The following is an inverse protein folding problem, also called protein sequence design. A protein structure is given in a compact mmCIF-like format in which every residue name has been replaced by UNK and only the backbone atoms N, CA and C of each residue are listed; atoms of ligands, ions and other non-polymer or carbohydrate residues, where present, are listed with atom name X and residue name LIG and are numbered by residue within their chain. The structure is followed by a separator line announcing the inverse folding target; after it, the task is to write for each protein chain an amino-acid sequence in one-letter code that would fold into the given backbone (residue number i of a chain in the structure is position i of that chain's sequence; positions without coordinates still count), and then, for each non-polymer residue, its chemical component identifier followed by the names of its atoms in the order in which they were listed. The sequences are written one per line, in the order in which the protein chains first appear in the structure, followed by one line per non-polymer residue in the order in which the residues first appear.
data_IF_475657605131
#
_entry.id   IF_475657605131
#
_cell.length_a   1.000
_cell.length_b   1.000
_cell.length_c   1.000
_cell.angle_alpha   90.00
_cell.angle_beta   90.00
_cell.angle_gamma   90.00
#
_symmetry.space_group_name_H-M   'P 1'
#
loop_
_entity.id
_entity.type
_entity.pdbx_description
1 polymer ?
#
# COMPACT_ATOMS: atom_id res chain seq x y z
N UNK A 1 -39.78 -44.90 25.22
CA UNK A 1 -39.60 -43.21 24.73
C UNK A 1 -37.92 -43.71 24.25
N UNK A 2 -37.63 -43.35 23.12
CA UNK A 2 -36.29 -43.23 22.56
C UNK A 2 -35.30 -42.35 22.89
N UNK A 3 -34.31 -42.07 23.70
CA UNK A 3 -33.28 -41.25 23.86
C UNK A 3 -32.45 -40.90 23.23
N UNK A 4 -32.31 -40.18 21.90
CA UNK A 4 -31.28 -39.20 21.30
C UNK A 4 -30.44 -38.50 21.90
N UNK A 5 -29.16 -39.35 22.17
CA UNK A 5 -27.51 -38.29 22.44
C UNK A 5 -27.12 -37.91 21.44
N UNK A 6 -26.98 -36.75 21.65
CA UNK A 6 -26.50 -36.26 20.36
C UNK A 6 -24.50 -35.95 20.61
N UNK A 7 -24.25 -37.18 19.89
CA UNK A 7 -22.57 -36.97 20.22
C UNK A 7 -22.15 -35.24 19.60
N UNK A 8 -21.85 -34.56 20.52
CA UNK A 8 -20.91 -33.33 19.72
C UNK A 8 -20.05 -33.73 18.91
N UNK A 9 -20.04 -33.75 17.69
CA UNK A 9 -18.65 -33.44 16.64
C UNK A 9 -17.65 -33.10 17.48
N UNK A 10 -16.64 -33.68 17.94
CA UNK A 10 -15.17 -33.34 18.65
C UNK A 10 -14.55 -32.38 17.15
N UNK A 11 -14.71 -32.22 16.08
CA UNK A 11 -13.96 -31.63 15.06
C UNK A 11 -14.74 -30.10 15.01
N UNK A 12 -14.99 -29.47 16.45
CA UNK A 12 -14.82 -27.94 16.60
C UNK A 12 -13.32 -27.72 16.10
N UNK A 13 -13.18 -27.09 15.08
CA UNK A 13 -11.87 -26.40 14.55
C UNK A 13 -11.30 -25.76 15.54
N UNK A 14 -10.12 -25.59 16.00
CA UNK A 14 -9.52 -25.28 17.45
C UNK A 14 -10.12 -23.76 17.18
N UNK A 15 -10.20 -23.17 18.35
CA UNK A 15 -10.98 -21.59 18.11
C UNK A 15 -9.83 -20.80 17.66
N UNK A 16 -10.30 -20.41 16.78
CA UNK A 16 -9.40 -19.16 15.85
C UNK A 16 -8.42 -18.61 16.31
N UNK A 17 -8.24 -17.98 17.74
CA UNK A 17 -7.41 -17.80 18.78
C UNK A 17 -6.34 -18.55 19.33
N UNK A 18 -6.49 -19.65 18.90
CA UNK A 18 -6.07 -21.05 19.81
C UNK A 18 -4.78 -21.45 18.26
N UNK A 19 -4.93 -20.95 17.24
CA UNK A 19 -4.54 -21.26 16.08
C UNK A 19 -3.29 -20.55 16.25
N UNK A 20 -3.52 -19.11 15.97
CA UNK A 20 -2.89 -17.66 16.21
C UNK A 20 -1.68 -18.01 17.40
N UNK A 21 -2.22 -18.78 18.80
CA UNK A 21 -1.18 -18.72 19.88
C UNK A 21 -0.44 -19.67 19.60
N UNK A 22 -0.72 -20.77 18.90
CA UNK A 22 0.34 -21.46 18.15
C UNK A 22 1.37 -21.87 17.41
N UNK A 23 1.10 -21.03 16.38
CA UNK A 23 1.40 -20.62 15.19
C UNK A 23 2.44 -19.19 15.20
N UNK A 24 1.98 -18.42 16.68
CA UNK A 24 3.00 -16.83 16.19
C UNK A 24 3.58 -16.99 17.69
N UNK A 25 4.76 -16.64 18.13
CA UNK A 25 5.19 -16.32 18.76
C UNK A 25 4.52 -14.73 19.73
N UNK A 26 5.07 -15.02 21.18
CA UNK A 26 4.17 -13.79 21.94
C UNK A 26 4.30 -12.62 21.12
N UNK A 27 5.37 -12.12 21.01
CA UNK A 27 5.66 -10.44 20.46
C UNK A 27 4.28 -10.52 19.22
N UNK A 28 4.63 -11.41 18.35
CA UNK A 28 3.97 -11.11 17.33
C UNK A 28 2.27 -11.59 17.29
N UNK A 29 1.95 -12.58 18.20
CA UNK A 29 0.62 -12.20 18.58
C UNK A 29 0.09 -11.23 19.02
N UNK A 30 0.71 -10.28 20.27
CA UNK A 30 0.51 -8.92 20.38
C UNK A 30 0.21 -8.57 19.71
N UNK A 31 0.99 -8.70 18.92
CA UNK A 31 0.25 -7.20 16.88
C UNK A 31 -0.46 -8.05 16.59
N UNK A 32 -0.70 -8.80 16.68
CA UNK A 32 -1.64 -9.28 15.73
C UNK A 32 -2.75 -9.28 15.72
N UNK A 33 -3.35 -9.61 17.37
CA UNK A 33 -4.30 -9.01 18.16
C UNK A 33 -4.56 -7.64 18.37
N UNK A 34 -3.21 -7.05 18.67
CA UNK A 34 -3.62 -5.80 19.35
C UNK A 34 -4.97 -5.06 18.61
N UNK A 35 -5.91 -4.07 19.70
CA UNK A 35 -6.69 -3.25 19.38
C UNK A 35 -6.65 -2.45 17.80
N UNK A 36 -7.78 -2.37 17.41
CA UNK A 36 -7.35 -0.67 15.98
C UNK A 36 -7.15 0.00 16.62
N UNK A 37 -5.79 1.13 17.02
CA UNK A 37 -4.98 2.04 17.30
C UNK A 37 -3.84 2.12 16.41
N UNK A 38 -3.44 3.60 16.53
CA UNK A 38 -2.00 3.94 15.86
C UNK A 38 -0.93 2.60 16.40
N UNK A 39 -0.02 2.18 15.81
CA UNK A 39 1.09 1.07 16.30
C UNK A 39 2.01 0.92 15.42
N UNK A 40 3.37 1.02 15.89
CA UNK A 40 4.64 1.33 15.66
C UNK A 40 5.12 0.30 16.02
N UNK A 41 5.39 -0.82 15.03
CA UNK A 41 6.07 -2.61 15.34
C UNK A 41 7.68 -1.94 14.78
N UNK A 42 8.53 -2.21 15.74
CA UNK A 42 10.27 -2.38 15.41
C UNK A 42 10.34 -3.60 15.04
N UNK A 43 10.75 -4.20 14.33
CA UNK A 43 11.50 -5.61 14.12
C UNK A 43 12.65 -5.79 13.22
N UNK A 44 13.54 -6.52 13.93
CA UNK A 44 14.81 -6.52 13.63
C UNK A 44 14.80 -7.40 11.94
N UNK A 45 15.78 -7.36 10.97
CA UNK A 45 15.88 -8.66 9.66
C UNK A 45 15.38 -10.02 10.32
N UNK A 46 14.73 -11.00 9.87
CA UNK A 46 14.29 -12.00 9.77
C UNK A 46 13.59 -12.28 10.98
N UNK A 47 12.86 -11.85 11.82
CA UNK A 47 12.08 -11.73 13.05
C UNK A 47 10.57 -11.86 12.60
N UNK A 48 9.86 -12.04 11.42
CA UNK A 48 8.79 -12.40 10.67
C UNK A 48 7.80 -11.21 10.63
N UNK A 49 8.19 -9.44 10.75
CA UNK A 49 7.86 -8.67 10.20
C UNK A 49 6.54 -9.13 9.56
N UNK A 50 6.52 -9.28 7.83
CA UNK A 50 6.14 -10.19 7.23
C UNK A 50 5.09 -11.16 7.12
N UNK A 51 5.35 -11.80 8.59
CA UNK A 51 4.40 -13.14 8.86
C UNK A 51 3.12 -12.45 9.73
N UNK A 52 4.30 -11.17 11.06
CA UNK A 52 2.81 -10.65 11.58
C UNK A 52 1.94 -9.65 10.85
N UNK A 53 2.30 -9.26 9.83
CA UNK A 53 1.37 -8.14 9.22
C UNK A 53 0.41 -8.96 8.24
N UNK A 54 0.85 -10.30 7.42
CA UNK A 54 0.21 -11.40 7.30
C UNK A 54 -1.10 -11.59 8.33
N UNK A 55 -0.59 -12.36 9.36
CA UNK A 55 -1.39 -12.52 10.17
C UNK A 55 -2.40 -11.57 10.78
N UNK A 56 -2.04 -10.47 10.90
CA UNK A 56 -2.87 -9.49 10.91
C UNK A 56 -4.14 -9.41 10.08
N UNK A 57 -3.90 -9.32 8.89
CA UNK A 57 -4.74 -8.85 7.79
C UNK A 57 -5.86 -10.40 8.22
N UNK A 58 -5.57 -11.33 8.00
CA UNK A 58 -6.26 -12.58 8.34
C UNK A 58 -7.10 -12.42 9.61
N UNK A 59 -6.62 -12.31 10.80
CA UNK A 59 -7.01 -11.78 12.05
C UNK A 59 -8.32 -11.01 11.72
N UNK A 60 -8.15 -9.19 11.17
CA UNK A 60 -9.00 -8.82 11.16
C UNK A 60 -10.27 -8.94 9.92
N UNK A 61 -9.70 -9.84 9.05
CA UNK A 61 -11.13 -10.70 8.40
C UNK A 61 -11.64 -11.50 9.21
N UNK A 62 -10.93 -12.91 9.69
CA UNK A 62 -12.08 -13.29 10.44
C UNK A 62 -12.52 -13.12 11.94
N UNK A 63 -12.11 -11.55 12.04
CA UNK A 63 -12.55 -10.89 13.32
C UNK A 63 -14.34 -9.77 12.69
N UNK A 64 -14.47 -10.16 11.19
CA UNK A 64 -15.53 -9.16 10.98
C UNK A 64 -15.45 -7.96 10.16
N UNK A 65 -13.79 -7.90 10.00
CA UNK A 65 -13.50 -6.27 9.35
C UNK A 65 -13.90 -6.68 8.08
N UNK A 66 -14.39 -6.25 6.98
CA UNK A 66 -14.91 -6.38 5.41
C UNK A 66 -13.27 -6.13 5.06
N UNK A 67 -12.54 -6.63 4.03
CA UNK A 67 -11.75 -6.99 3.50
C UNK A 67 -11.26 -5.36 2.50
N UNK A 68 -12.45 -4.94 1.92
CA UNK A 68 -12.84 -3.70 1.75
C UNK A 68 -12.49 -2.55 1.97
N UNK A 69 -11.88 -2.64 3.82
CA UNK A 69 -11.69 -1.40 4.60
C UNK A 69 -10.61 -1.86 4.96
N UNK A 70 -9.73 -2.84 4.81
CA UNK A 70 -8.14 -2.63 4.52
C UNK A 70 -7.28 -2.66 3.75
N UNK A 71 -6.39 -2.02 4.15
CA UNK A 71 -5.44 -1.46 3.24
C UNK A 71 -4.08 -2.38 3.41
N UNK A 72 -3.05 -2.99 2.49
CA UNK A 72 -1.99 -3.78 2.64
C UNK A 72 -0.79 -2.80 1.71
N UNK A 73 -0.07 -1.46 2.27
CA UNK A 73 1.12 -1.50 1.73
C UNK A 73 2.27 -1.97 1.88
N UNK A 74 2.85 -2.01 0.77
CA UNK A 74 4.06 -2.97 0.65
C UNK A 74 5.66 -2.13 -0.74
N UNK A 75 6.59 -2.41 -0.39
CA UNK A 75 7.60 -2.37 -1.40
C UNK A 75 7.48 -2.34 -3.08
N UNK A 76 7.18 -3.64 -2.85
CA UNK A 76 7.13 -4.43 -4.36
C UNK A 76 5.81 -5.00 -4.53
N UNK A 77 5.97 -5.30 -5.52
CA UNK A 77 4.42 -6.10 -6.03
C UNK A 77 4.32 -7.29 -5.88
N UNK A 78 5.85 -8.11 -5.88
CA UNK A 78 5.72 -9.61 -5.40
C UNK A 78 5.61 -9.75 -3.77
N UNK A 79 6.23 -9.26 -2.92
CA UNK A 79 6.06 -8.91 -1.76
C UNK A 79 4.34 -8.83 -1.56
N UNK A 80 3.11 -7.58 -2.05
CA UNK A 80 2.37 -7.34 -2.00
C UNK A 80 1.29 -8.95 -2.24
N UNK A 81 1.76 -9.40 -3.52
CA UNK A 81 1.18 -10.62 -4.48
C UNK A 81 1.29 -11.68 -3.34
N UNK A 82 2.50 -11.96 -2.69
CA UNK A 82 2.67 -13.07 -1.60
C UNK A 82 2.06 -12.56 -0.73
N UNK A 83 1.71 -11.69 -0.14
CA UNK A 83 1.01 -11.31 1.63
C UNK A 83 0.02 -11.79 1.21
N UNK A 84 -1.29 -11.18 0.38
CA UNK A 84 -2.59 -11.78 0.02
C UNK A 84 -2.66 -13.56 -0.68
N UNK A 85 -1.85 -13.91 -1.01
CA UNK A 85 -1.96 -14.90 -0.98
C UNK A 85 -1.98 -15.95 0.19
N UNK A 86 -0.68 -15.43 1.23
CA UNK A 86 -0.46 -16.29 2.55
C UNK A 86 -2.62 -15.61 3.20
N UNK A 87 -2.58 -15.10 3.41
CA UNK A 87 -4.01 -14.22 3.81
C UNK A 87 -4.90 -15.13 3.25
N UNK A 88 -5.38 -15.13 1.90
CA UNK A 88 -6.16 -16.13 1.18
C UNK A 88 -5.79 -18.20 2.15
N UNK A 89 -4.70 -18.54 1.67
CA UNK A 89 -4.38 -19.66 2.74
C UNK A 89 -4.62 -19.53 4.05
N UNK A 90 -4.48 -18.92 4.75
CA UNK A 90 -5.12 -18.86 6.56
C UNK A 90 -6.04 -17.90 6.49
N UNK A 91 -7.02 -17.66 5.90
CA UNK A 91 -8.33 -17.15 6.03
C UNK A 91 -9.56 -18.33 5.35
N UNK A 92 -8.93 -18.87 4.08
CA UNK A 92 -9.80 -19.87 3.55
C UNK A 92 -10.83 -18.69 2.53
N UNK A 93 -10.87 -17.66 3.00
CA UNK A 93 -11.91 -16.62 1.73
C UNK A 93 -11.02 -16.31 0.45
N UNK A 94 -11.95 -16.66 -0.08
CA UNK A 94 -11.92 -15.78 -1.79
C UNK A 94 -11.83 -14.15 -1.59
N UNK A 95 -12.58 -13.79 -0.29
CA UNK A 95 -13.03 -12.34 -0.77
C UNK A 95 -11.63 -11.17 -0.48
N UNK A 96 -10.35 -11.77 -0.01
CA UNK A 96 -8.81 -11.64 0.07
C UNK A 96 -8.79 -10.47 -1.27
N UNK A 97 -9.15 -10.94 -2.37
CA UNK A 97 -8.89 -9.96 -3.75
C UNK A 97 -9.62 -8.93 -3.18
N UNK A 98 -10.52 -8.16 -2.62
CA UNK A 98 -10.85 -7.03 -2.56
C UNK A 98 -10.22 -6.44 -1.13
N UNK A 99 -9.02 -6.84 -0.55
CA UNK A 99 -8.19 -6.10 0.43
C UNK A 99 -6.96 -5.34 -0.72
N UNK A 100 -7.34 -3.98 -0.58
CA UNK A 100 -6.58 -2.45 -1.15
C UNK A 100 -5.02 -3.16 -0.82
N UNK A 101 -4.44 -3.88 -1.43
CA UNK A 101 -3.37 -4.27 -1.44
C UNK A 101 -2.09 -4.01 -2.74
N UNK A 102 -1.13 -3.75 -2.57
CA UNK A 102 -0.20 -3.15 -3.69
C UNK A 102 0.98 -2.66 -2.73
N UNK A 103 1.64 -1.72 -3.76
CA UNK A 103 2.80 -1.31 -3.80
C UNK A 103 2.34 0.52 -2.88
N UNK A 104 2.90 1.39 -2.19
CA UNK A 104 2.63 2.70 -1.92
C UNK A 104 2.34 3.41 -3.23
N UNK A 105 3.42 3.57 -4.63
CA UNK A 105 2.19 4.23 -5.71
C UNK A 105 1.46 3.47 -6.80
N UNK A 106 0.88 1.74 -6.19
CA UNK A 106 0.00 1.46 -6.80
C UNK A 106 -1.60 2.12 -5.61
N UNK A 107 -1.71 2.17 -5.04
CA UNK A 107 -2.35 2.86 -3.96
C UNK A 107 -3.02 3.80 -3.98
N UNK A 108 -1.69 4.63 -4.14
CA UNK A 108 -1.79 6.40 -4.11
C UNK A 108 -2.38 6.69 -6.00
N UNK A 109 -2.03 5.75 -6.98
CA UNK A 109 -2.59 5.78 -7.84
C UNK A 109 -4.22 5.30 -7.84
N UNK A 110 -4.87 4.53 -7.30
CA UNK A 110 -5.84 3.94 -7.10
C UNK A 110 -6.88 5.18 -6.73
N UNK A 111 -6.40 5.69 -5.22
CA UNK A 111 -6.75 6.81 -4.63
C UNK A 111 -6.74 8.12 -5.49
N UNK A 112 -5.81 8.37 -5.97
CA UNK A 112 -5.56 9.45 -7.02
C UNK A 112 -6.93 9.45 -7.88
N UNK A 113 -7.13 8.46 -8.78
CA UNK A 113 -7.70 7.83 -10.25
C UNK A 113 -9.68 8.40 -9.08
N UNK A 114 -9.83 7.53 -7.92
CA UNK A 114 -11.02 8.09 -7.53
C UNK A 114 -11.64 9.01 -7.12
N UNK A 115 -10.83 10.00 -6.68
CA UNK A 115 -10.74 11.81 -6.51
C UNK A 115 -10.29 12.69 -7.49
N UNK A 116 -9.77 11.91 -8.66
CA UNK A 116 -9.15 12.86 -9.36
C UNK A 116 -9.50 14.33 -10.19
N UNK A 117 -11.12 14.19 -10.17
CA UNK A 117 -12.34 15.12 -10.80
C UNK A 117 -12.36 16.23 -9.27
N UNK A 118 -12.05 15.50 -7.71
CA UNK A 118 -12.01 17.03 -7.04
C UNK A 118 -10.77 17.46 -6.37
N UNK A 119 -9.84 16.91 -7.48
CA UNK A 119 -8.68 17.81 -7.41
C UNK A 119 -7.92 18.46 -8.58
N UNK A 120 -9.10 18.63 -9.80
CA UNK A 120 -8.99 19.48 -10.97
C UNK A 120 -7.91 18.75 -11.57
N UNK A 121 -8.17 17.13 -11.54
CA UNK A 121 -7.05 16.20 -12.58
C UNK A 121 -8.40 15.43 -13.51
N UNK A 122 -8.24 15.46 -14.99
CA UNK A 122 -9.07 13.96 -15.20
C UNK A 122 -8.43 12.70 -14.79
N UNK A 123 -9.44 12.36 -14.80
CA UNK A 123 -9.96 10.77 -14.38
C UNK A 123 -8.86 10.01 -14.80
N UNK A 124 -8.93 10.14 -16.36
CA UNK A 124 -7.68 9.31 -17.37
C UNK A 124 -6.62 10.03 -17.42
N UNK A 125 -6.39 10.71 -16.22
CA UNK A 125 -4.86 11.30 -16.49
C UNK A 125 -3.68 9.94 -17.11
N UNK A 126 -2.70 10.64 -17.39
CA UNK A 126 -1.73 9.55 -17.65
C UNK A 126 -0.61 10.09 -17.14
N UNK A 127 0.37 8.77 -16.64
CA UNK A 127 1.41 8.60 -15.34
C UNK A 127 2.69 8.88 -16.16
N UNK A 128 3.33 9.83 -16.50
CA UNK A 128 4.88 10.37 -16.92
C UNK A 128 5.92 9.12 -16.36
N UNK A 129 6.68 8.61 -16.98
CA UNK A 129 7.94 7.99 -16.53
C UNK A 129 8.74 8.77 -16.59
N UNK A 130 10.38 8.85 -16.11
CA UNK A 130 11.36 9.82 -15.99
C UNK A 130 11.92 10.70 -17.13
N UNK A 131 11.92 9.66 -18.59
CA UNK A 131 11.57 9.95 -19.51
C UNK A 131 10.95 10.56 -20.16
N UNK A 132 9.50 10.18 -20.40
CA UNK A 132 8.47 10.71 -21.19
C UNK A 132 8.50 12.53 -20.33
N UNK A 133 8.71 12.70 -18.80
CA UNK A 133 8.62 13.93 -18.03
C UNK A 133 9.59 15.11 -18.68
N UNK A 134 10.87 14.11 -18.99
CA UNK A 134 11.72 14.91 -19.83
C UNK A 134 11.92 15.40 -20.75
N UNK A 135 11.26 14.32 -21.85
CA UNK A 135 10.80 14.95 -22.97
C UNK A 135 9.54 15.96 -22.88
N UNK A 136 8.70 15.65 -22.41
CA UNK A 136 7.72 16.79 -22.09
C UNK A 136 8.24 18.07 -21.66
N UNK A 137 9.40 18.41 -20.90
CA UNK A 137 9.96 19.66 -19.77
C UNK A 137 10.60 20.17 -21.60
N UNK A 138 11.29 19.40 -22.29
CA UNK A 138 11.88 19.97 -23.48
C UNK A 138 10.53 20.73 -24.04
N UNK A 139 9.76 20.12 -25.16
CA UNK A 139 8.85 20.57 -25.69
C UNK A 139 8.10 21.60 -24.77
N UNK A 140 8.03 21.27 -24.00
CA UNK A 140 7.60 23.40 -22.89
C UNK A 140 8.77 24.11 -23.06
N UNK A 141 9.73 24.04 -23.26
CA UNK A 141 11.09 25.45 -23.60
C UNK A 141 10.73 25.56 -24.88
N UNK A 142 10.62 24.34 -25.95
CA UNK A 142 10.85 24.64 -27.05
C UNK A 142 9.59 25.21 -27.40
N UNK A 143 8.11 25.19 -27.41
CA UNK A 143 7.21 25.81 -27.24
C UNK A 143 7.19 27.31 -26.34
N UNK A 144 7.73 27.23 -25.77
CA UNK A 144 7.94 28.50 -25.09
C UNK A 144 9.56 29.68 -25.48
N UNK A 145 9.60 29.31 -26.85
CA UNK A 145 10.62 30.03 -27.51
C UNK A 145 11.62 30.47 -26.87
N UNK A 146 11.91 29.67 -25.51
CA UNK A 146 13.02 30.43 -24.61
C UNK A 146 14.74 30.22 -25.23
N UNK A 147 14.77 31.84 -25.72
CA UNK A 147 16.11 31.62 -26.36
C UNK A 147 17.68 30.75 -25.40
N UNK A 148 17.78 29.62 -25.14
CA UNK A 148 18.81 29.16 -24.41
C UNK A 148 19.84 29.27 -25.10
N UNK A 149 20.04 30.23 -25.77
CA UNK A 149 21.94 30.32 -26.85
C UNK A 149 22.22 31.52 -25.83
N UNK A 150 21.60 32.74 -25.51
CA UNK A 150 21.59 33.76 -24.89
C UNK A 150 21.95 33.58 -23.64
N UNK A 151 21.07 32.61 -22.57
CA UNK A 151 20.77 32.20 -21.48
C UNK A 151 21.46 30.84 -20.55
N UNK A 152 21.82 30.96 -19.92
CA UNK A 152 21.87 29.18 -19.95
C UNK A 152 20.66 28.44 -19.08
N UNK A 153 20.32 27.98 -19.97
CA UNK A 153 19.07 27.66 -19.55
C UNK A 153 19.41 25.83 -19.41
N UNK A 154 18.72 25.85 -17.74
CA UNK A 154 19.04 24.23 -17.23
C UNK A 154 18.50 23.31 -17.79
N UNK A 155 19.48 22.21 -18.24
CA UNK A 155 18.90 20.77 -18.80
C UNK A 155 17.53 20.42 -18.20
N UNK A 156 16.50 19.80 -18.97
CA UNK A 156 15.39 18.88 -18.71
C UNK A 156 15.18 18.39 -17.10
N UNK A 157 16.39 17.78 -16.76
CA UNK A 157 16.82 16.72 -15.43
C UNK A 157 17.17 17.82 -14.62
N UNK A 158 17.47 18.79 -14.72
CA UNK A 158 17.73 20.04 -13.44
C UNK A 158 16.28 20.63 -13.43
N UNK A 159 15.30 21.11 -14.29
CA UNK A 159 14.20 21.53 -14.40
C UNK A 159 13.03 20.38 -13.91
N UNK A 160 13.13 19.10 -14.36
CA UNK A 160 12.89 18.34 -13.19
C UNK A 160 13.29 18.20 -11.55
N UNK A 161 13.86 18.11 -11.85
CA UNK A 161 14.35 17.95 -9.88
C UNK A 161 14.11 19.16 -9.44
N UNK A 162 13.93 20.51 -9.68
CA UNK A 162 13.50 21.48 -8.89
C UNK A 162 12.12 21.27 -9.08
N UNK A 163 11.73 21.03 -9.79
CA UNK A 163 9.85 20.64 -9.99
C UNK A 163 9.50 19.86 -8.86
N UNK A 164 10.59 18.68 -9.09
CA UNK A 164 9.97 17.24 -7.78
C UNK A 164 10.55 17.98 -6.24
N UNK A 165 11.43 18.40 -5.89
CA UNK A 165 11.97 19.60 -4.53
C UNK A 165 10.70 20.30 -4.14
N UNK A 166 10.34 21.07 -5.22
CA UNK A 166 9.68 22.57 -4.74
C UNK A 166 7.89 21.38 -4.08
N UNK A 167 7.44 20.31 -5.33
CA UNK A 167 6.34 19.66 -4.93
C UNK A 167 6.49 18.92 -3.41
N UNK A 168 7.71 17.86 -3.20
CA UNK A 168 7.90 16.81 -2.36
C UNK A 168 7.99 18.04 -1.23
N UNK A 169 8.64 19.55 -1.07
CA UNK A 169 8.90 19.89 0.51
C UNK A 169 8.01 21.30 0.59
N UNK A 170 6.58 21.15 -0.78
CA UNK A 170 5.75 22.03 -0.52
C UNK A 170 6.14 23.33 -0.56
N UNK A 171 7.43 23.45 -0.93
CA UNK A 171 7.68 25.13 -1.20
C UNK A 171 7.66 25.91 -2.64
N UNK A 172 7.52 26.80 -3.10
CA UNK A 172 7.28 27.40 -3.90
C UNK A 172 8.13 27.85 -4.72
N UNK A 173 8.43 27.17 -6.10
CA UNK A 173 8.97 27.08 -6.87
C UNK A 173 10.59 28.38 -7.03
N UNK A 174 10.17 29.16 -6.92
CA UNK A 174 10.44 31.08 -6.79
C UNK A 174 11.36 30.88 -5.79
N UNK A 175 11.04 29.88 -4.72
CA UNK A 175 12.09 29.90 -3.33
C UNK A 175 13.22 28.98 -3.43
N UNK A 176 13.11 27.56 -4.36
CA UNK A 176 13.73 26.75 -4.86
C UNK A 176 15.18 27.14 -5.01
N UNK A 177 14.76 28.43 -6.47
CA UNK A 177 15.95 28.45 -7.47
C UNK A 177 16.79 29.62 -6.81
N UNK A 178 16.72 30.65 -5.80
CA UNK A 178 17.28 31.43 -5.23
C UNK A 178 18.86 30.97 -4.85
#
# INVERSE_FOLDING_TARGET
MKSYVLKRDKTALPDKLTRYKSELNEEQFRVVTAMPQAALVVAGAGTGKTRAITYRVAYLIEHGVSPQRILLATFTNRAAREMLRRVETLTGSQNVHRVWGGTFHRIANMILRRHAVSIGYDANYSILDSEDAREMLNLCVDEAAIDTTKKRFPKAEVVQSIISFANNTDIPIEDVIV
#
